data_IF_352712571741
#
_entry.id   IF_352712571741
#
_cell.length_a   1.000
_cell.length_b   1.000
_cell.length_c   1.000
_cell.angle_alpha   90.00
_cell.angle_beta   90.00
_cell.angle_gamma   90.00
#
_symmetry.space_group_name_H-M   'P 1'
#
loop_
_entity.id
_entity.type
_entity.pdbx_description
1 polymer ?
#
# COMPACT_ATOMS: atom_id res chain seq x y z
N UNK A 1 -7.25 20.29 -4.56
CA UNK A 1 -7.79 19.52 -5.54
C UNK A 1 -7.65 18.49 -4.56
N UNK A 2 -8.18 17.26 -4.36
CA UNK A 2 -8.02 16.48 -3.84
C UNK A 2 -7.81 15.12 -4.10
N UNK A 3 -6.65 14.50 -3.94
CA UNK A 3 -5.67 13.31 -4.68
C UNK A 3 -6.50 12.11 -4.87
N UNK A 4 -7.17 11.27 -5.73
CA UNK A 4 -7.56 10.04 -5.70
C UNK A 4 -7.08 9.20 -4.92
N UNK A 5 -7.84 8.30 -4.01
CA UNK A 5 -6.67 7.22 -2.98
C UNK A 5 -7.69 5.75 -3.23
N UNK A 6 -6.77 4.81 -4.15
CA UNK A 6 -7.37 2.93 -3.61
C UNK A 6 -6.25 2.93 -2.20
N UNK A 7 -7.15 1.87 -1.58
CA UNK A 7 -6.45 1.37 -0.53
C UNK A 7 -7.04 -0.27 -0.60
N UNK A 8 -6.00 -1.02 -1.11
CA UNK A 8 -6.20 -2.79 -1.11
C UNK A 8 -5.71 -3.45 0.08
N UNK A 9 -6.77 -4.54 0.56
CA UNK A 9 -6.74 -5.28 1.88
C UNK A 9 -7.34 -3.80 2.97
N UNK A 10 -8.00 -3.68 2.65
CA UNK A 10 -9.03 -2.26 3.16
C UNK A 10 -9.98 -3.34 4.75
N UNK A 11 -10.23 -4.19 4.30
CA UNK A 11 -10.74 -5.22 5.55
C UNK A 11 -9.92 -5.88 6.44
N UNK A 12 -8.60 -5.71 6.39
CA UNK A 12 -7.63 -6.24 7.55
C UNK A 12 -7.79 -4.71 8.34
N UNK A 13 -6.41 -5.59 9.61
CA UNK A 13 -5.98 -4.41 10.43
C UNK A 13 -5.21 -3.32 9.94
N UNK A 14 -4.26 -3.13 9.09
CA UNK A 14 -3.82 -2.54 8.68
C UNK A 14 -4.31 -1.30 7.56
N UNK A 15 -5.17 -2.26 6.62
CA UNK A 15 -5.66 -1.42 5.54
C UNK A 15 -6.98 -0.49 6.28
N UNK A 16 -7.67 -1.29 7.81
CA UNK A 16 -8.48 0.25 8.19
C UNK A 16 -7.48 1.05 8.96
N UNK A 17 -6.39 0.75 10.04
CA UNK A 17 -5.79 1.69 10.10
C UNK A 17 -5.17 3.13 9.54
N UNK A 18 -4.59 2.38 8.01
CA UNK A 18 -4.70 3.28 6.77
C UNK A 18 -5.32 4.15 6.61
N UNK A 19 -6.85 3.28 6.35
CA UNK A 19 -8.07 4.18 5.70
C UNK A 19 -8.28 4.68 6.88
N UNK A 20 -8.29 5.01 8.56
CA UNK A 20 -8.56 5.89 9.61
C UNK A 20 -7.97 7.03 9.53
N UNK A 21 -6.57 6.96 9.01
CA UNK A 21 -5.81 8.28 8.94
C UNK A 21 -6.35 9.04 7.31
N UNK A 22 -6.40 8.15 6.44
CA UNK A 22 -6.95 9.10 5.27
C UNK A 22 -8.23 9.46 5.30
N UNK A 23 -8.93 8.97 5.95
CA UNK A 23 -10.52 9.74 6.18
C UNK A 23 -10.56 11.16 6.70
N UNK A 24 -9.35 11.30 7.58
CA UNK A 24 -9.00 13.22 8.25
C UNK A 24 -8.13 13.69 7.45
N UNK A 25 -7.47 13.12 6.34
CA UNK A 25 -6.74 14.13 5.34
C UNK A 25 -7.39 14.87 4.34
N UNK A 26 -6.70 16.06 4.33
CA UNK A 26 -7.53 17.41 4.00
C UNK A 26 -6.82 16.90 2.40
N UNK A 27 -6.07 16.42 2.21
CA UNK A 27 -5.96 16.35 0.12
C UNK A 27 -5.63 15.11 -0.37
N UNK A 28 -6.50 14.03 0.60
CA UNK A 28 -6.58 12.78 0.13
C UNK A 28 -8.06 12.44 -0.30
N UNK A 29 -8.29 11.67 -0.99
CA UNK A 29 -9.94 11.15 -0.98
C UNK A 29 -10.20 9.96 -1.43
N UNK A 30 -10.46 8.89 -0.45
CA UNK A 30 -10.37 7.47 -0.65
C UNK A 30 -11.56 7.11 -1.40
N UNK A 31 -11.69 6.50 -2.49
CA UNK A 31 -12.81 6.33 -3.57
C UNK A 31 -13.24 4.80 -3.93
N UNK A 32 -11.83 3.88 -3.66
CA UNK A 32 -11.68 2.47 -3.94
C UNK A 32 -11.08 2.05 -2.67
N UNK A 33 -11.88 0.86 -2.15
CA UNK A 33 -11.60 0.27 -1.03
C UNK A 33 -11.82 -1.13 -1.47
N UNK A 34 -10.68 -2.36 -1.75
CA UNK A 34 -10.07 -3.80 -1.96
C UNK A 34 -9.66 -5.02 -0.90
N UNK A 35 -10.68 -5.62 -1.10
CA UNK A 35 -10.75 -7.38 -0.44
C UNK A 35 -10.65 -7.86 -1.20
N UNK A 36 -9.99 -9.10 -0.63
CA UNK A 36 -10.06 -10.38 -1.39
C UNK A 36 -11.23 -11.48 -0.99
N UNK A 37 -11.64 -11.80 0.06
CA UNK A 37 -12.68 -12.90 0.96
C UNK A 37 -13.72 -11.80 0.97
N UNK A 38 -13.39 -10.35 1.26
CA UNK A 38 -14.80 -9.47 1.48
C UNK A 38 -15.47 -8.83 0.43
N UNK A 39 -14.89 -8.75 -0.79
CA UNK A 39 -15.88 -8.00 -2.08
C UNK A 39 -16.95 -8.37 -2.08
N UNK A 40 -17.81 -7.33 -2.54
CA UNK A 40 -19.23 -7.15 -2.68
C UNK A 40 -19.60 -6.61 -1.18
N UNK A 41 -18.90 -6.61 0.13
CA UNK A 41 -19.54 -6.13 1.04
C UNK A 41 -18.97 -4.51 1.26
N UNK A 42 -20.10 -4.14 2.27
CA UNK A 42 -20.04 -2.91 2.51
C UNK A 42 -18.67 -1.89 3.47
N UNK A 43 -17.79 -1.52 3.46
CA UNK A 43 -16.91 -1.37 4.34
C UNK A 43 -16.97 -1.19 5.80
N UNK A 44 -18.68 -0.59 5.96
CA UNK A 44 -18.96 -0.24 7.09
C UNK A 44 -19.40 -1.88 7.86
N UNK A 45 -19.47 -2.57 6.95
CA UNK A 45 -19.62 -4.38 7.71
C UNK A 45 -18.65 -4.60 8.24
N UNK A 46 -17.18 -4.68 7.82
CA UNK A 46 -16.54 -5.04 8.03
C UNK A 46 -15.64 -3.98 9.13
N UNK A 47 -15.58 -2.53 8.75
CA UNK A 47 -15.08 -1.43 9.76
C UNK A 47 -15.60 -0.69 10.25
N UNK A 48 -16.88 -0.78 11.50
CA UNK A 48 -18.08 -0.34 11.80
C UNK A 48 -17.08 1.03 12.27
N UNK A 49 -16.23 1.16 12.70
CA UNK A 49 -15.74 2.84 13.26
C UNK A 49 -15.39 3.45 12.40
N UNK A 50 -15.22 3.31 10.95
CA UNK A 50 -14.98 4.41 9.75
C UNK A 50 -16.23 4.98 9.46
N UNK A 51 -17.42 5.29 10.22
CA UNK A 51 -18.14 5.91 9.72
C UNK A 51 -18.27 6.66 8.56
N UNK A 52 -17.64 7.48 8.12
CA UNK A 52 -17.16 8.57 6.68
C UNK A 52 -17.12 7.67 5.66
N UNK A 53 -16.36 6.69 5.45
CA UNK A 53 -16.68 5.27 4.95
C UNK A 53 -17.06 4.50 4.67
N UNK A 54 -18.09 4.17 5.26
CA UNK A 54 -18.86 2.67 5.91
C UNK A 54 -19.76 3.03 4.38
N UNK A 55 -19.95 3.72 3.24
CA UNK A 55 -20.80 3.10 2.21
C UNK A 55 -20.03 3.14 1.18
N UNK A 56 -18.69 2.97 1.10
CA UNK A 56 -17.77 2.22 0.35
C UNK A 56 -17.75 1.00 -0.02
N UNK A 57 -18.45 0.33 -0.88
CA UNK A 57 -17.91 -1.36 -1.41
C UNK A 57 -17.15 -1.58 -1.59
N UNK A 58 -16.48 -2.98 -0.84
CA UNK A 58 -15.53 -3.86 -0.97
C UNK A 58 -15.08 -4.08 -2.41
N UNK A 59 -14.53 -4.04 -3.62
CA UNK A 59 -13.84 -4.92 -4.67
C UNK A 59 -12.97 -5.45 -4.68
N UNK A 60 -12.95 -5.97 -6.03
CA UNK A 60 -11.87 -7.39 -5.83
C UNK A 60 -10.56 -6.94 -6.24
N UNK A 61 -9.28 -7.27 -5.09
CA UNK A 61 -8.34 -6.59 -5.61
C UNK A 61 -7.54 -7.22 -6.35
N UNK A 62 -7.56 -6.20 -7.83
CA UNK A 62 -6.93 -6.86 -8.82
C UNK A 62 -6.22 -5.13 -9.83
N UNK A 63 -5.44 -5.18 -10.51
CA UNK A 63 -4.34 -4.47 -10.77
C UNK A 63 -5.41 -2.94 -11.47
N UNK A 64 -6.51 -3.78 -12.42
CA UNK A 64 -7.58 -2.86 -13.01
C UNK A 64 -8.29 -2.55 -12.24
N UNK A 65 -8.97 -2.10 -11.23
CA UNK A 65 -9.49 -1.80 -10.03
C UNK A 65 -8.51 -0.98 -9.26
N UNK A 66 -7.28 -1.29 -9.27
CA UNK A 66 -6.27 -0.12 -8.75
C UNK A 66 -5.98 1.24 -9.29
N UNK A 67 -5.68 0.48 -11.08
CA UNK A 67 -5.48 1.50 -12.39
C UNK A 67 -6.30 2.92 -11.77
N UNK A 68 -5.49 3.90 -12.39
CA UNK A 68 -6.11 5.60 -12.31
C UNK A 68 -6.62 5.81 -11.28
N UNK A 69 -6.25 5.84 -10.13
CA UNK A 69 -5.80 6.65 -8.82
C UNK A 69 -4.11 7.31 -8.68
N UNK A 70 -4.07 8.42 -8.45
CA UNK A 70 -3.13 8.85 -8.05
C UNK A 70 -2.39 8.28 -6.65
N UNK A 71 -3.08 7.49 -5.86
CA UNK A 71 -2.32 6.79 -5.01
C UNK A 71 -2.87 5.85 -4.38
N UNK A 72 -1.81 4.79 -4.32
CA UNK A 72 -2.51 3.28 -4.00
C UNK A 72 -2.07 2.90 -2.49
N UNK A 73 -2.63 2.43 -1.66
CA UNK A 73 -1.98 1.79 -0.87
C UNK A 73 -2.14 0.51 -0.93
N UNK A 74 -1.08 -0.14 -0.55
CA UNK A 74 -1.17 -1.79 -0.24
C UNK A 74 -1.02 -2.02 1.25
N UNK A 75 -2.10 -2.64 2.03
CA UNK A 75 -1.80 -3.67 3.18
C UNK A 75 -2.06 -4.67 2.83
N UNK A 76 -1.85 -5.84 1.95
CA UNK A 76 -1.96 -6.95 1.60
C UNK A 76 -1.16 -8.17 2.33
N UNK A 77 -1.07 -9.49 2.79
CA UNK A 77 -0.07 -10.47 2.60
C UNK A 77 0.98 -10.74 1.83
N UNK A 78 1.95 -11.29 2.29
CA UNK A 78 3.51 -11.20 1.62
C UNK A 78 2.89 -12.37 0.57
N UNK A 79 3.75 -11.82 -1.03
CA UNK A 79 3.57 -11.87 -2.13
C UNK A 79 2.73 -11.84 -2.75
N UNK A 80 1.56 -11.08 -2.28
CA UNK A 80 -0.11 -10.57 -2.67
C UNK A 80 0.67 -9.08 -3.46
N UNK A 81 1.08 -8.17 -2.54
CA UNK A 81 1.66 -7.10 -2.70
C UNK A 81 2.32 -6.95 -4.39
N UNK A 82 3.12 -8.02 -4.19
CA UNK A 82 4.21 -8.01 -6.08
C UNK A 82 3.54 -8.64 -7.06
N UNK A 83 2.54 -9.22 -6.58
CA UNK A 83 1.36 -10.34 -8.31
C UNK A 83 0.46 -8.90 -8.21
N UNK A 84 0.04 -8.12 -7.64
CA UNK A 84 -0.55 -6.84 -8.23
C UNK A 84 0.07 -5.85 -8.69
N UNK A 85 1.49 -5.40 -7.78
CA UNK A 85 1.87 -4.22 -8.74
C UNK A 85 2.73 -4.46 -9.98
N UNK A 86 3.29 -5.55 -10.47
CA UNK A 86 3.83 -5.79 -11.50
C UNK A 86 2.77 -5.24 -12.93
N UNK A 87 1.50 -4.78 -12.35
CA UNK A 87 0.42 -5.32 -13.87
C UNK A 87 0.46 -2.93 -13.43
N UNK A 88 0.26 -2.68 -12.29
CA UNK A 88 0.06 -1.10 -11.84
C UNK A 88 1.22 -0.29 -13.15
N UNK A 89 0.23 0.78 -13.49
CA UNK A 89 1.09 2.00 -14.23
C UNK A 89 2.72 2.37 -13.38
N UNK A 90 3.59 2.59 -14.31
CA UNK A 90 5.37 3.21 -13.74
C UNK A 90 4.83 4.18 -12.94
N UNK A 91 3.87 5.13 -13.32
CA UNK A 91 3.65 6.46 -12.65
C UNK A 91 2.51 6.56 -11.77
N UNK A 92 1.90 5.92 -11.54
CA UNK A 92 1.13 5.37 -10.00
C UNK A 92 1.49 5.73 -8.86
N UNK A 93 1.40 5.73 -7.89
CA UNK A 93 2.44 6.47 -6.38
C UNK A 93 1.59 5.25 -5.77
N UNK A 94 2.87 4.25 -5.14
CA UNK A 94 2.16 2.99 -4.62
C UNK A 94 3.04 3.09 -3.51
N UNK A 95 2.26 2.96 -1.93
CA UNK A 95 2.40 3.03 -0.78
C UNK A 95 2.44 1.42 -0.74
N UNK A 96 3.43 0.58 0.02
CA UNK A 96 3.10 -0.94 0.23
C UNK A 96 3.63 -1.09 1.37
N UNK A 97 2.89 -1.25 2.38
CA UNK A 97 2.73 -1.84 3.90
C UNK A 97 3.38 -3.03 3.77
N UNK A 98 3.21 -4.28 2.79
CA UNK A 98 3.27 -5.49 2.70
C UNK A 98 5.20 -5.18 2.93
N UNK A 99 5.75 -6.65 2.71
CA UNK A 99 6.97 -6.96 2.64
C UNK A 99 7.87 -7.15 1.35
N UNK A 100 6.83 -7.29 0.23
CA UNK A 100 7.35 -7.97 -0.75
C UNK A 100 8.76 -6.71 -1.34
N UNK A 101 8.54 -5.64 -1.19
CA UNK A 101 9.29 -5.01 -1.40
C UNK A 101 10.29 -3.93 -1.30
N UNK A 102 10.93 -4.93 0.41
CA UNK A 102 11.41 -4.30 1.11
C UNK A 102 13.13 -4.29 1.07
N UNK A 103 13.29 -5.89 0.68
CA UNK A 103 14.70 -6.27 0.96
C UNK A 103 15.52 -5.87 -0.33
N UNK A 104 16.40 -5.69 -0.98
CA UNK A 104 17.67 -5.40 -1.59
C UNK A 104 18.32 -6.79 -1.70
N UNK A 105 18.60 -7.91 -1.39
CA UNK A 105 19.29 -8.73 -1.52
C UNK A 105 18.05 -10.13 -1.53
N UNK A 106 17.55 -11.06 -2.61
CA UNK A 106 17.04 -11.95 -2.92
C UNK A 106 17.51 -13.23 -2.16
N UNK A 107 18.41 -13.42 -1.78
CA UNK A 107 19.04 -14.61 -1.03
C UNK A 107 18.22 -14.26 0.36
N UNK A 108 18.03 -12.78 1.12
CA UNK A 108 17.66 -12.42 2.19
C UNK A 108 16.15 -12.80 2.45
N UNK A 109 15.61 -12.49 0.77
CA UNK A 109 13.98 -12.81 0.76
C UNK A 109 13.87 -14.00 0.85
N UNK A 110 14.48 -14.91 -0.25
CA UNK A 110 14.21 -16.49 0.19
C UNK A 110 14.45 -16.96 1.53
N UNK A 111 15.44 -16.53 2.30
CA UNK A 111 15.80 -17.05 3.53
C UNK A 111 14.71 -16.68 4.98
N UNK A 112 14.36 -15.52 4.58
CA UNK A 112 13.20 -14.91 5.40
C UNK A 112 11.34 -15.06 5.04
N UNK A 113 11.46 -14.68 3.88
CA UNK A 113 9.82 -15.50 3.55
C UNK A 113 9.63 -15.94 2.41
N UNK A 114 10.35 -16.15 1.48
CA UNK A 114 10.78 -17.15 0.97
C UNK A 114 9.72 -16.78 -0.67
N UNK A 115 9.58 -17.46 -2.08
CA UNK A 115 8.59 -17.34 -2.85
C UNK A 115 9.59 -16.17 -3.88
N UNK A 116 8.67 -15.71 -4.55
CA UNK A 116 9.18 -14.59 -5.62
C UNK A 116 9.55 -13.47 -5.16
N UNK A 117 10.79 -13.17 -5.57
CA UNK A 117 11.46 -12.01 -5.33
C UNK A 117 10.92 -10.85 -6.67
N UNK A 118 10.01 -9.86 -6.23
CA UNK A 118 9.73 -8.77 -6.79
C UNK A 118 10.37 -7.32 -7.11
N UNK A 119 11.45 -7.45 -6.70
CA UNK A 119 12.37 -6.58 -6.45
C UNK A 119 12.12 -5.16 -5.25
N UNK A 120 13.35 -4.35 -4.69
CA UNK A 120 12.86 -3.75 -3.78
C UNK A 120 12.53 -2.06 -4.32
N UNK A 121 11.84 -1.55 -3.52
CA UNK A 121 11.47 0.00 -3.69
C UNK A 121 12.27 0.77 -3.11
N UNK A 122 12.01 2.07 -3.05
CA UNK A 122 12.44 2.66 -1.98
C UNK A 122 11.61 2.82 -0.53
N UNK A 123 13.08 2.38 0.53
CA UNK A 123 12.87 2.15 1.86
C UNK A 123 11.88 3.67 2.09
N UNK A 124 10.74 3.29 2.61
CA UNK A 124 9.57 4.96 3.40
C UNK A 124 9.99 4.92 4.97
N UNK A 125 11.44 4.92 5.12
CA UNK A 125 11.58 5.56 6.38
C UNK A 125 12.61 6.80 6.28
N UNK A 126 12.03 7.97 6.26
CA UNK A 126 12.74 9.46 5.81
C UNK A 126 13.96 9.56 6.94
N UNK A 127 13.91 9.18 7.75
CA UNK A 127 14.85 9.46 9.00
C UNK A 127 15.98 8.67 8.80
N UNK A 128 15.86 7.71 8.02
CA UNK A 128 16.73 6.81 7.99
C UNK A 128 18.52 7.55 7.46
N UNK A 129 19.58 7.05 8.28
CA UNK A 129 20.65 7.73 7.77
C UNK A 129 21.30 7.08 6.49
N UNK A 130 21.83 7.46 5.62
CA UNK A 130 22.70 6.88 4.31
C UNK A 130 24.07 6.64 5.01
N UNK A 131 24.99 5.60 4.32
CA UNK A 131 26.51 5.45 4.02
C UNK A 131 27.00 6.33 3.58
N UNK A 132 26.30 7.01 2.82
CA UNK A 132 26.52 8.20 1.78
C UNK A 132 26.76 9.41 2.44
N UNK A 133 26.07 9.76 3.50
CA UNK A 133 25.51 11.26 3.93
C UNK A 133 24.21 11.24 3.53
N UNK A 134 23.78 12.33 4.74
CA UNK A 134 22.17 12.88 4.59
C UNK A 134 21.45 11.52 4.60
N UNK A 135 20.12 11.86 4.64
CA UNK A 135 19.08 10.72 4.82
C UNK A 135 17.72 10.40 3.40
N UNK A 136 17.14 8.95 4.12
CA UNK A 136 16.45 8.34 2.98
C UNK A 136 15.61 9.38 2.28
N UNK A 137 15.18 10.64 2.92
CA UNK A 137 14.08 11.63 2.66
C UNK A 137 14.30 11.61 1.34
N UNK A 138 15.42 12.22 1.00
CA UNK A 138 16.05 12.71 -0.24
C UNK A 138 15.70 11.88 -1.24
N UNK A 139 15.60 10.38 -1.09
CA UNK A 139 15.52 9.08 -2.06
C UNK A 139 13.78 9.41 -2.15
N UNK A 140 13.01 9.47 -1.37
CA UNK A 140 11.64 9.48 -1.25
C UNK A 140 10.75 10.65 -1.98
N UNK A 141 11.78 11.74 -1.83
CA UNK A 141 11.02 13.06 -3.08
C UNK A 141 11.26 12.58 -4.77
N UNK A 142 10.03 12.68 -4.72
CA UNK A 142 9.89 12.20 -6.15
C UNK A 142 9.72 10.66 -6.67
N UNK A 143 10.02 9.85 -5.18
CA UNK A 143 9.64 8.33 -5.59
C UNK A 143 8.16 7.93 -5.66
N UNK A 144 8.17 6.69 -6.75
CA UNK A 144 6.59 6.18 -7.27
C UNK A 144 6.38 5.02 -6.82
N UNK A 145 7.69 4.54 -6.00
CA UNK A 145 7.20 3.01 -5.30
C UNK A 145 8.16 3.10 -3.84
N UNK A 146 7.01 2.69 -2.43
CA UNK A 146 7.50 3.16 -1.64
C UNK A 146 7.27 2.21 -0.56
N UNK A 147 8.38 1.55 -0.12
CA UNK A 147 8.40 0.13 0.89
C UNK A 147 7.60 0.76 2.51
N UNK A 148 7.01 0.47 2.70
CA UNK A 148 6.99 0.70 4.47
C UNK A 148 7.85 -0.25 5.02
N UNK A 149 8.30 0.56 6.35
CA UNK A 149 8.89 -0.36 7.21
C UNK A 149 8.29 -1.64 7.87
N UNK A 150 9.06 -2.75 7.91
CA UNK A 150 8.01 -3.57 8.98
C UNK A 150 7.37 -3.30 10.43
N UNK A 151 6.31 -3.81 11.09
CA UNK A 151 6.55 -3.72 12.46
C UNK A 151 7.48 -4.82 13.13
N UNK A 152 7.59 -4.11 13.99
CA UNK A 152 8.59 -4.62 15.24
C UNK A 152 7.59 -5.59 16.14
#
# INVERSE_FOLDING_TARGET
>A
MSLSVAVAGASGYAGGEVLRLLSAHPDFSVTTVTAFQNAGQSLGAVQPHLRSLAHLELQPTDAATLAGHDVVFLALPHGKSGDVTKDLPADTLVVDCGADHRLTDPSAWETFYGGEFFGAWDYGLPELLLASGGTQRSALTGSKRIAVPGCN
#
